data_IF_517720357768
#
_entry.id   IF_517720357768
#
_cell.length_a   1.000
_cell.length_b   1.000
_cell.length_c   1.000
_cell.angle_alpha   90.00
_cell.angle_beta   90.00
_cell.angle_gamma   90.00
#
_symmetry.space_group_name_H-M   'P 1'
#
loop_
_entity.id
_entity.type
_entity.pdbx_description
1 polymer ?
#
# COMPACT_ATOMS: atom_id res chain seq x y z
N UNK A 1 -16.84 15.85 23.13
CA UNK A 1 -17.57 16.89 21.97
C UNK A 1 -18.94 16.45 21.83
N UNK A 2 -19.64 17.76 21.66
CA UNK A 2 -20.84 17.27 21.26
C UNK A 2 -20.87 16.94 19.88
N UNK A 3 -22.03 15.74 19.74
CA UNK A 3 -21.85 15.10 18.35
C UNK A 3 -22.88 15.13 17.61
N UNK A 4 -24.18 15.65 18.48
CA UNK A 4 -25.52 15.92 18.05
C UNK A 4 -25.73 16.54 16.61
N UNK A 5 -25.25 17.29 16.03
CA UNK A 5 -24.95 17.99 14.87
C UNK A 5 -24.18 18.12 13.91
N UNK A 6 -23.66 16.58 13.81
CA UNK A 6 -22.54 16.48 12.83
C UNK A 6 -22.83 17.02 11.36
N UNK A 7 -24.05 16.43 10.80
CA UNK A 7 -24.64 16.09 9.91
C UNK A 7 -24.28 17.94 9.07
N UNK A 8 -24.42 18.96 9.66
CA UNK A 8 -24.26 20.23 8.79
C UNK A 8 -22.49 20.80 8.96
N UNK A 9 -21.97 20.14 9.85
CA UNK A 9 -20.21 20.18 9.67
C UNK A 9 -19.66 19.27 8.34
N UNK A 10 -20.33 18.54 7.96
CA UNK A 10 -20.44 17.90 6.84
C UNK A 10 -20.34 17.86 5.47
N UNK A 11 -22.29 19.16 5.80
CA UNK A 11 -22.62 19.38 4.47
C UNK A 11 -21.83 21.12 4.23
N UNK A 12 -21.35 21.57 5.24
CA UNK A 12 -20.51 22.71 5.36
C UNK A 12 -19.50 22.64 4.31
N UNK A 13 -19.97 24.10 2.87
CA UNK A 13 -18.81 24.25 2.00
C UNK A 13 -17.64 23.79 2.23
N UNK A 14 -17.15 24.26 3.29
CA UNK A 14 -15.25 24.26 3.60
C UNK A 14 -15.17 22.57 3.20
N UNK A 15 -15.81 22.17 3.91
CA UNK A 15 -15.82 20.48 4.24
C UNK A 15 -15.89 19.49 2.45
N UNK A 16 -17.06 20.15 2.07
CA UNK A 16 -17.55 19.88 0.52
C UNK A 16 -16.66 19.85 -0.19
N UNK A 17 -15.59 21.20 -0.04
CA UNK A 17 -14.53 21.75 -1.30
C UNK A 17 -13.97 20.88 -0.96
N UNK A 18 -13.14 20.67 0.22
CA UNK A 18 -12.16 19.27 0.45
C UNK A 18 -12.22 18.17 0.01
N UNK A 19 -13.18 17.87 0.19
CA UNK A 19 -14.07 16.27 -0.42
C UNK A 19 -13.92 15.63 -1.76
N UNK A 20 -14.62 17.09 -2.29
CA UNK A 20 -14.30 17.27 -4.12
C UNK A 20 -13.31 16.89 -4.46
N UNK A 21 -12.12 17.86 -3.83
CA UNK A 21 -10.56 18.14 -4.68
C UNK A 21 -9.92 16.69 -3.85
N UNK A 22 -10.49 16.07 -2.81
CA UNK A 22 -9.46 14.78 -2.92
C UNK A 22 -10.22 13.59 -3.70
N UNK A 23 -11.42 13.60 -3.70
CA UNK A 23 -12.06 12.75 -5.05
C UNK A 23 -11.28 12.72 -6.25
N UNK A 24 -11.33 14.35 -6.53
CA UNK A 24 -10.98 15.10 -8.46
C UNK A 24 -9.23 14.04 -8.40
N UNK A 25 -8.44 14.27 -6.89
CA UNK A 25 -6.98 13.82 -7.13
C UNK A 25 -7.02 12.60 -7.29
N UNK A 26 -8.14 11.75 -6.44
CA UNK A 26 -7.59 10.79 -6.65
C UNK A 26 -7.99 9.62 -8.03
N UNK A 27 -8.46 9.98 -8.66
CA UNK A 27 -8.79 9.74 -10.38
C UNK A 27 -9.38 8.09 -10.14
N UNK A 28 -10.69 7.91 -9.50
CA UNK A 28 -10.60 6.67 -9.36
C UNK A 28 -11.36 6.13 -10.61
N UNK A 29 -11.77 5.20 -10.82
CA UNK A 29 -12.84 4.20 -11.88
C UNK A 29 -14.37 4.83 -11.55
N UNK A 30 -14.96 5.12 -12.38
CA UNK A 30 -16.50 4.89 -12.61
C UNK A 30 -17.20 3.69 -11.99
N UNK A 31 -18.04 4.55 -11.17
CA UNK A 31 -19.34 2.60 -10.61
C UNK A 31 -20.09 2.71 -11.10
N UNK A 32 -20.98 2.06 -10.77
CA UNK A 32 -22.28 1.57 -11.82
C UNK A 32 -22.76 2.47 -12.56
N UNK A 33 -23.48 3.67 -12.40
CA UNK A 33 -23.54 4.63 -13.23
C UNK A 33 -22.49 5.50 -14.31
N UNK A 34 -21.89 4.72 -14.36
CA UNK A 34 -20.67 5.35 -15.48
C UNK A 34 -20.01 6.72 -15.39
N UNK A 35 -20.26 7.88 -14.48
CA UNK A 35 -20.03 8.45 -13.95
C UNK A 35 -18.15 9.02 -13.88
N UNK A 36 -17.82 9.72 -14.86
CA UNK A 36 -16.28 10.23 -14.37
C UNK A 36 -16.15 11.38 -13.56
N UNK A 37 -14.86 10.85 -12.67
CA UNK A 37 -14.53 12.01 -12.02
C UNK A 37 -14.57 13.54 -12.24
N UNK A 38 -14.25 13.61 -13.41
CA UNK A 38 -14.23 14.79 -14.50
C UNK A 38 -15.25 15.39 -14.41
N UNK A 39 -16.79 14.72 -14.46
CA UNK A 39 -17.89 15.07 -14.29
C UNK A 39 -18.72 15.50 -13.23
N UNK A 40 -17.82 14.88 -12.04
CA UNK A 40 -18.63 15.49 -10.66
C UNK A 40 -18.71 17.23 -10.55
N UNK A 41 -18.35 17.79 -10.88
CA UNK A 41 -18.40 19.40 -10.43
C UNK A 41 -19.83 19.56 -11.64
N UNK A 42 -19.77 19.60 -12.16
CA UNK A 42 -20.66 19.67 -13.81
C UNK A 42 -22.24 19.52 -12.65
N UNK A 43 -22.68 17.87 -12.33
CA UNK A 43 -23.03 16.90 -11.42
C UNK A 43 -23.37 17.46 -10.14
N UNK A 44 -22.07 18.11 -9.41
CA UNK A 44 -22.59 18.94 -8.27
C UNK A 44 -23.50 20.17 -8.58
N UNK A 45 -22.81 20.82 -9.10
CA UNK A 45 -23.88 22.31 -9.57
C UNK A 45 -25.31 22.08 -10.18
N UNK A 46 -25.83 20.95 -10.57
CA UNK A 46 -27.15 21.13 -10.49
C UNK A 46 -27.88 20.23 -9.37
N UNK A 47 -27.30 19.18 -9.17
CA UNK A 47 -27.77 18.50 -8.09
C UNK A 47 -27.04 18.36 -6.41
N UNK A 48 -26.60 19.63 -6.31
CA UNK A 48 -25.80 19.82 -4.92
C UNK A 48 -26.90 19.77 -3.63
N UNK A 49 -27.48 21.13 -4.18
CA UNK A 49 -29.00 21.27 -3.17
C UNK A 49 -29.65 20.27 -3.16
N UNK A 50 -30.29 19.34 -3.90
CA UNK A 50 -31.20 17.97 -3.52
C UNK A 50 -30.11 17.48 -3.13
N UNK A 51 -29.23 16.44 -3.26
CA UNK A 51 -28.41 15.61 -2.38
C UNK A 51 -27.97 16.41 -0.63
N UNK A 52 -28.00 17.65 -0.62
CA UNK A 52 -27.63 17.98 1.14
C UNK A 52 -29.05 17.79 1.65
N UNK A 53 -29.92 17.91 0.93
CA UNK A 53 -31.92 18.53 1.45
C UNK A 53 -31.76 16.95 1.60
N UNK A 54 -31.76 16.10 0.78
CA UNK A 54 -31.61 14.44 0.77
C UNK A 54 -31.04 13.79 2.23
N UNK A 55 -29.60 14.06 2.00
CA UNK A 55 -29.32 13.98 3.44
C UNK A 55 -29.55 14.46 4.49
N UNK A 56 -29.78 15.48 4.96
CA UNK A 56 -30.70 16.55 6.05
C UNK A 56 -32.07 15.30 6.34
N UNK A 57 -32.81 14.90 5.16
CA UNK A 57 -34.12 14.48 5.18
C UNK A 57 -33.98 12.99 5.44
N UNK A 58 -32.82 12.12 5.30
CA UNK A 58 -32.50 10.86 5.20
C UNK A 58 -33.35 10.13 4.36
N UNK A 59 -33.21 11.11 2.60
CA UNK A 59 -33.94 10.52 1.79
C UNK A 59 -32.70 10.31 0.75
N UNK A 60 -31.56 10.25 1.20
CA UNK A 60 -30.33 10.18 0.19
C UNK A 60 -30.53 8.66 0.22
N UNK A 61 -30.27 8.00 -0.84
CA UNK A 61 -30.14 6.22 -1.22
C UNK A 61 -28.74 5.93 -1.68
N UNK A 62 -27.61 5.86 -1.02
CA UNK A 62 -26.68 5.16 -2.15
C UNK A 62 -26.65 4.15 -3.34
N UNK A 63 -26.34 4.05 -4.18
CA UNK A 63 -25.97 3.42 -5.19
C UNK A 63 -25.29 1.94 -4.64
N UNK A 64 -25.55 0.64 -5.55
CA UNK A 64 -24.43 -0.20 -5.00
C UNK A 64 -23.13 0.05 -5.74
N UNK A 65 -22.47 -0.69 -5.27
CA UNK A 65 -21.13 -0.95 -5.31
C UNK A 65 -20.46 -1.75 -6.63
N UNK A 66 -20.05 -0.85 -7.70
CA UNK A 66 -19.68 -2.21 -8.73
C UNK A 66 -18.24 -3.17 -8.51
N UNK A 67 -18.60 -4.06 -8.47
CA UNK A 67 -17.72 -5.00 -8.44
C UNK A 67 -16.76 -4.97 -9.08
N UNK A 68 -15.06 -5.41 -8.85
CA UNK A 68 -13.90 -5.53 -9.70
C UNK A 68 -13.58 -6.43 -9.14
N UNK A 69 -13.12 -7.70 -9.89
CA UNK A 69 -12.02 -8.65 -9.72
C UNK A 69 -10.51 -8.20 -10.13
N UNK A 70 -9.88 -8.26 -8.90
CA UNK A 70 -8.21 -8.28 -8.92
C UNK A 70 -7.56 -9.61 -8.53
N UNK A 71 -6.69 -9.81 -9.23
CA UNK A 71 -5.90 -10.91 -9.10
C UNK A 71 -4.32 -10.66 -8.18
N UNK A 72 -5.00 -12.20 -7.10
CA UNK A 72 -3.55 -11.80 -6.18
C UNK A 72 -2.43 -12.11 -6.52
N UNK A 73 -1.34 -11.78 -5.96
CA UNK A 73 -0.14 -13.05 -6.41
C UNK A 73 0.43 -14.10 -6.38
N UNK A 74 -0.56 -14.34 -5.34
CA UNK A 74 -0.48 -15.58 -4.67
C UNK A 74 -1.07 -16.90 -5.13
N UNK A 75 -2.06 -16.63 -6.28
CA UNK A 75 -3.40 -16.73 -6.62
C UNK A 75 -4.45 -16.42 -6.16
N UNK A 76 -5.69 -16.31 -6.81
CA UNK A 76 -7.00 -16.18 -5.86
C UNK A 76 -7.23 -14.97 -6.51
N UNK A 77 -8.27 -14.29 -5.64
CA UNK A 77 -8.68 -12.83 -6.27
C UNK A 77 -9.51 -12.19 -5.04
N UNK A 78 -8.93 -10.88 -5.12
CA UNK A 78 -9.50 -9.60 -4.17
C UNK A 78 -10.43 -8.76 -5.11
N UNK A 79 -11.81 -8.82 -4.32
CA UNK A 79 -12.98 -8.27 -4.45
C UNK A 79 -13.11 -6.73 -4.19
N UNK A 80 -13.17 -5.53 -5.28
CA UNK A 80 -13.18 -4.15 -4.56
C UNK A 80 -14.66 -3.79 -5.53
N UNK A 81 -15.21 -3.07 -3.86
CA UNK A 81 -16.30 -2.63 -4.51
C UNK A 81 -15.96 -0.91 -5.00
N UNK A 82 -16.81 -0.51 -6.20
CA UNK A 82 -16.23 0.46 -6.64
C UNK A 82 -17.83 1.75 -6.40
N UNK A 83 -17.83 2.21 -5.53
CA UNK A 83 -18.87 3.32 -5.54
C UNK A 83 -18.67 4.22 -6.70
N UNK A 84 -19.90 5.24 -6.72
CA UNK A 84 -20.40 5.72 -7.39
C UNK A 84 -19.37 7.25 -7.37
N UNK A 85 -19.37 7.75 -8.23
CA UNK A 85 -18.23 9.29 -7.87
C UNK A 85 -18.95 10.05 -6.84
N UNK A 86 -20.13 10.57 -6.79
CA UNK A 86 -21.07 11.45 -5.96
C UNK A 86 -20.80 10.41 -4.19
N UNK A 87 -21.28 8.88 -4.50
CA UNK A 87 -21.07 8.40 -2.82
C UNK A 87 -19.73 8.69 -2.53
N UNK A 88 -18.79 8.65 -3.65
CA UNK A 88 -17.35 8.49 -2.98
C UNK A 88 -17.19 9.95 -2.09
N UNK A 89 -17.83 11.43 -3.06
CA UNK A 89 -17.86 12.19 -2.65
C UNK A 89 -18.43 12.38 -1.40
N UNK A 90 -19.70 11.85 -0.94
CA UNK A 90 -20.30 12.04 0.60
C UNK A 90 -19.54 11.24 1.36
N UNK A 91 -19.15 10.13 1.51
CA UNK A 91 -18.30 9.32 1.94
C UNK A 91 -16.78 9.97 2.55
N UNK A 92 -16.42 10.68 1.57
CA UNK A 92 -15.40 11.44 1.62
C UNK A 92 -15.67 12.74 2.80
N UNK A 93 -16.79 13.42 2.28
CA UNK A 93 -17.10 14.55 3.54
C UNK A 93 -17.76 14.19 4.91
N UNK A 94 -18.02 12.56 5.18
CA UNK A 94 -18.01 12.23 5.96
C UNK A 94 -17.05 11.71 6.87
N UNK A 95 -15.98 11.09 6.05
CA UNK A 95 -14.55 10.72 6.93
C UNK A 95 -14.22 11.91 7.66
N UNK A 96 -13.94 12.67 6.48
CA UNK A 96 -13.34 13.94 7.00
C UNK A 96 -13.65 14.41 8.29
N UNK A 97 -15.03 14.45 8.67
CA UNK A 97 -15.74 14.72 9.71
C UNK A 97 -15.09 13.75 11.31
N UNK A 98 -15.64 13.03 10.58
CA UNK A 98 -15.62 11.48 11.81
C UNK A 98 -14.30 11.10 12.47
N UNK A 99 -13.45 11.50 11.25
CA UNK A 99 -11.74 10.97 11.53
C UNK A 99 -11.05 11.73 12.89
N UNK A 100 -11.16 13.02 13.09
CA UNK A 100 -10.66 13.84 14.56
C UNK A 100 -11.46 13.21 15.32
N UNK A 101 -12.36 12.70 15.58
CA UNK A 101 -13.51 12.53 16.57
C UNK A 101 -12.94 10.99 16.90
N UNK A 102 -12.41 10.09 15.93
CA UNK A 102 -12.30 8.71 16.29
C UNK A 102 -10.72 8.74 16.33
N UNK A 103 -9.81 9.19 15.97
CA UNK A 103 -8.50 9.91 16.47
C UNK A 103 -7.86 10.18 17.65
N UNK A 104 -8.57 10.53 18.73
CA UNK A 104 -8.59 10.57 20.25
C UNK A 104 -8.46 8.92 20.44
N UNK A 105 -9.40 8.24 20.39
CA UNK A 105 -9.90 7.06 20.66
C UNK A 105 -9.07 5.75 20.08
N UNK A 106 -8.20 6.04 19.38
CA UNK A 106 -7.60 4.91 18.61
C UNK A 106 -5.97 4.67 19.31
N UNK A 107 -6.01 3.50 19.64
CA UNK A 107 -4.80 3.62 20.24
C UNK A 107 -3.17 3.92 19.21
N UNK A 108 -2.27 4.29 20.73
CA UNK A 108 -0.96 4.45 19.64
C UNK A 108 -0.60 3.65 18.29
N UNK A 109 -0.61 2.10 18.97
CA UNK A 109 0.34 1.20 17.94
C UNK A 109 -0.65 0.93 17.07
N UNK A 110 -1.60 1.53 16.76
CA UNK A 110 -2.73 1.20 15.33
C UNK A 110 -2.06 2.46 14.77
N UNK A 111 -1.36 1.69 13.56
CA UNK A 111 -0.68 2.97 12.35
C UNK A 111 -1.70 2.95 10.80
N UNK A 112 -2.33 1.88 10.63
CA UNK A 112 -3.03 1.96 8.95
C UNK A 112 -3.85 3.15 9.30
N UNK A 113 -4.06 3.23 7.69
CA UNK A 113 -5.44 4.36 7.32
C UNK A 113 -5.59 5.64 8.17
N UNK A 114 -4.60 6.13 9.01
CA UNK A 114 -4.96 6.97 9.94
C UNK A 114 -3.81 8.19 9.48
N UNK A 115 -4.10 10.03 10.02
CA UNK A 115 -3.79 10.77 9.53
C UNK A 115 -1.88 10.89 10.32
N UNK A 116 -1.47 11.31 9.43
CA UNK A 116 0.13 11.25 9.81
C UNK A 116 0.88 9.81 10.29
N UNK A 117 0.47 8.92 10.39
CA UNK A 117 0.87 7.45 10.49
C UNK A 117 1.56 6.83 9.13
N UNK A 118 2.53 6.19 9.44
CA UNK A 118 2.59 5.19 8.30
C UNK A 118 3.35 3.96 8.54
N UNK A 119 3.70 2.94 7.78
CA UNK A 119 4.36 1.55 7.53
C UNK A 119 5.33 1.65 8.27
N UNK A 120 6.67 2.86 7.88
CA UNK A 120 7.78 2.90 8.48
C UNK A 120 7.86 3.42 10.28
N UNK A 121 6.62 3.59 10.85
CA UNK A 121 6.66 3.81 12.42
C UNK A 121 5.92 2.96 12.76
N UNK A 122 5.13 1.72 12.28
CA UNK A 122 4.73 0.63 12.82
C UNK A 122 5.86 -0.33 12.96
N UNK A 123 6.68 -0.23 11.87
CA UNK A 123 8.27 -1.18 11.67
C UNK A 123 9.01 -0.60 12.80
N UNK A 124 9.20 0.59 13.27
CA UNK A 124 10.14 0.92 14.09
C UNK A 124 9.27 0.35 15.73
N UNK A 125 8.35 0.98 15.70
CA UNK A 125 7.73 0.76 17.16
C UNK A 125 7.68 -0.88 17.65
N UNK A 126 7.48 -1.77 16.16
CA UNK A 126 7.38 -3.06 15.81
C UNK A 126 9.06 -3.58 16.59
N UNK A 127 10.15 -3.11 16.23
CA UNK A 127 11.77 -3.49 16.36
C UNK A 127 11.79 -2.78 18.08
N UNK A 128 11.44 -1.62 18.47
CA UNK A 128 11.81 -1.58 19.62
C UNK A 128 11.55 -2.31 20.61
N UNK A 129 10.05 -3.28 20.25
CA UNK A 129 9.42 -4.18 21.26
C UNK A 129 9.90 -5.61 21.22
N UNK A 130 10.45 -5.51 19.75
CA UNK A 130 11.26 -6.80 19.62
C UNK A 130 12.53 -6.46 20.68
N UNK A 131 13.52 -5.81 20.60
CA UNK A 131 14.52 -5.19 21.23
C UNK A 131 14.63 -5.71 22.52
N UNK A 132 13.38 -5.22 23.23
CA UNK A 132 12.90 -4.77 24.55
C UNK A 132 12.86 -6.84 25.21
N UNK A 133 13.12 -7.63 24.33
CA UNK A 133 13.35 -9.09 25.20
C UNK A 133 11.84 -9.65 24.28
N UNK A 134 10.64 -9.21 23.42
CA UNK A 134 9.39 -9.80 23.38
C UNK A 134 9.87 -10.44 22.26
N UNK A 135 10.61 -10.97 21.60
CA UNK A 135 11.12 -11.72 19.97
C UNK A 135 9.98 -13.08 19.93
N UNK A 136 9.56 -13.25 20.64
CA UNK A 136 8.33 -14.41 19.77
C UNK A 136 7.24 -13.64 19.54
N UNK A 137 6.41 -13.67 17.99
CA UNK A 137 5.63 -12.89 17.53
C UNK A 137 4.20 -13.50 16.64
N UNK A 138 3.42 -13.43 17.68
CA UNK A 138 1.79 -13.99 16.81
C UNK A 138 1.66 -13.34 16.01
N UNK A 139 1.05 -13.57 14.61
CA UNK A 139 1.11 -12.80 13.34
C UNK A 139 -0.35 -13.23 13.48
N UNK A 140 -1.28 -12.38 12.79
CA UNK A 140 -2.73 -12.63 13.19
C UNK A 140 -3.07 -12.23 11.96
N UNK A 141 -3.54 -13.32 10.85
CA UNK A 141 -4.37 -12.66 9.32
C UNK A 141 -5.46 -12.73 9.79
N UNK A 142 -6.53 -11.72 9.40
CA UNK A 142 -8.22 -11.84 9.32
C UNK A 142 -8.68 -12.42 7.91
N UNK A 143 -9.51 -13.17 8.13
CA UNK A 143 -9.87 -13.96 6.80
C UNK A 143 -11.14 -12.95 5.90
N UNK A 144 -10.95 -12.62 5.05
CA UNK A 144 -11.32 -11.58 4.35
C UNK A 144 -12.29 -10.50 5.29
N UNK A 145 -11.61 -9.61 6.23
CA UNK A 145 -12.28 -8.90 7.04
C UNK A 145 -13.24 -7.94 6.56
N UNK A 146 -12.60 -6.91 5.47
CA UNK A 146 -13.97 -6.21 4.98
C UNK A 146 -15.15 -6.95 4.62
N UNK A 147 -15.19 -7.83 3.97
CA UNK A 147 -16.51 -9.22 3.78
C UNK A 147 -16.99 -9.86 4.87
N UNK A 148 -16.73 -9.58 6.28
CA UNK A 148 -17.07 -10.32 7.50
C UNK A 148 -17.67 -9.07 8.68
N UNK A 149 -17.39 -8.12 8.24
CA UNK A 149 -17.89 -7.28 9.21
C UNK A 149 -19.18 -7.60 9.69
N UNK A 150 -19.74 -7.47 10.66
CA UNK A 150 -21.19 -7.61 10.74
C UNK A 150 -21.42 -6.29 11.43
N UNK A 151 -22.75 -5.55 10.75
CA UNK A 151 -22.95 -4.44 9.92
C UNK A 151 -23.67 -4.00 11.73
N UNK A 152 -24.80 -4.47 12.21
CA UNK A 152 -25.21 -4.67 13.81
C UNK A 152 -24.19 -4.09 15.23
N UNK A 153 -23.37 -4.69 14.75
CA UNK A 153 -21.89 -4.31 15.93
C UNK A 153 -21.09 -3.50 15.79
N UNK A 154 -20.92 -3.41 13.90
CA UNK A 154 -20.23 -2.09 13.94
C UNK A 154 -20.90 -0.61 14.31
N UNK A 155 -22.53 -0.51 13.58
CA UNK A 155 -22.93 0.10 14.61
C UNK A 155 -23.33 0.28 15.88
N UNK A 156 -23.25 -0.73 16.48
CA UNK A 156 -23.38 -0.30 17.92
C UNK A 156 -22.23 0.35 18.40
N UNK A 157 -21.16 -0.19 18.13
CA UNK A 157 -19.77 0.54 18.78
C UNK A 157 -19.89 1.95 18.10
N UNK A 158 -20.29 2.34 16.79
CA UNK A 158 -20.14 4.17 16.21
C UNK A 158 -21.45 4.78 16.92
N UNK A 159 -22.10 3.88 17.37
CA UNK A 159 -23.16 4.63 17.78
C UNK A 159 -22.83 4.90 19.43
N UNK A 160 -21.76 4.15 20.19
CA UNK A 160 -21.28 4.77 21.65
C UNK A 160 -20.42 6.20 21.28
N UNK A 161 -19.93 6.52 20.29
CA UNK A 161 -19.50 7.94 20.04
C UNK A 161 -20.25 8.86 19.57
N UNK A 162 -20.95 8.54 18.08
CA UNK A 162 -21.46 9.35 17.29
C UNK A 162 -22.76 9.22 18.14
N UNK A 163 -23.55 10.34 18.56
CA UNK A 163 -25.31 10.39 18.93
C UNK A 163 -26.17 11.00 17.68
N UNK A 164 -25.31 11.30 16.47
CA UNK A 164 -26.11 12.16 15.22
C UNK A 164 -26.72 11.05 14.56
N UNK A 165 -28.21 11.08 14.85
CA UNK A 165 -28.96 9.78 14.43
C UNK A 165 -29.02 9.82 12.62
N UNK A 166 -28.55 11.16 12.19
CA UNK A 166 -28.69 11.31 10.63
C UNK A 166 -27.05 10.42 10.34
N UNK A 167 -26.21 10.70 11.07
CA UNK A 167 -24.71 10.17 10.61
C UNK A 167 -25.33 8.63 10.44
N UNK A 168 -25.56 8.44 11.48
CA UNK A 168 -25.84 6.20 11.84
C UNK A 168 -26.80 6.27 10.46
N UNK A 169 -27.87 7.05 10.39
CA UNK A 169 -29.02 6.36 9.19
C UNK A 169 -27.75 6.17 8.00
N UNK A 170 -27.08 7.22 7.43
CA UNK A 170 -26.05 7.64 6.39
C UNK A 170 -25.22 6.18 6.66
N UNK A 171 -24.56 6.20 7.75
CA UNK A 171 -23.62 4.77 7.11
C UNK A 171 -24.19 3.81 7.77
N UNK A 172 -25.24 3.34 8.06
CA UNK A 172 -26.21 2.17 7.84
C UNK A 172 -26.38 1.95 6.22
N UNK A 173 -27.04 2.73 5.73
CA UNK A 173 -27.31 3.08 4.36
C UNK A 173 -26.29 2.32 3.56
N UNK A 174 -24.78 3.30 3.91
CA UNK A 174 -23.85 2.48 2.87
C UNK A 174 -23.33 0.85 3.04
N UNK A 175 -23.52 0.79 4.07
CA UNK A 175 -23.28 -0.87 4.60
C UNK A 175 -23.98 -1.67 3.84
N UNK A 176 -25.24 -1.53 3.58
CA UNK A 176 -26.49 -2.27 3.17
C UNK A 176 -26.62 -2.11 1.65
N UNK A 177 -25.51 -0.63 1.03
CA UNK A 177 -25.99 -0.31 -0.32
C UNK A 177 -26.09 -1.60 -1.46
N UNK A 178 -25.89 -2.69 -1.13
CA UNK A 178 -25.85 -3.60 -2.26
C UNK A 178 -24.28 -3.72 -2.86
N UNK A 179 -24.24 -4.83 -3.90
CA UNK A 179 -22.98 -4.59 -4.93
C UNK A 179 -23.73 -5.15 -6.36
N UNK A 180 -23.29 -4.93 -6.85
CA UNK A 180 -23.25 -5.07 -8.92
C UNK A 180 -22.01 -5.97 -9.05
N UNK A 181 -22.62 -7.20 -9.74
CA UNK A 181 -22.14 -8.01 -10.44
C UNK A 181 -22.62 -8.11 -11.90
N UNK A 182 -21.96 -7.98 -12.77
CA UNK A 182 -21.85 -7.81 -14.43
C UNK A 182 -23.39 -7.94 -14.70
N UNK A 183 -23.93 -6.94 -14.26
CA UNK A 183 -25.54 -5.80 -14.12
C UNK A 183 -26.36 -6.50 -13.54
N UNK A 184 -26.09 -7.56 -12.58
CA UNK A 184 -27.23 -8.51 -11.55
C UNK A 184 -26.78 -7.63 -10.23
N UNK A 185 -27.97 -7.40 -9.33
CA UNK A 185 -27.67 -6.79 -8.00
C UNK A 185 -27.73 -7.94 -7.00
N UNK A 186 -26.70 -7.91 -6.11
CA UNK A 186 -26.77 -8.60 -4.98
C UNK A 186 -26.92 -7.84 -3.70
N UNK A 187 -27.72 -8.34 -2.26
CA UNK A 187 -27.50 -7.41 -1.26
C UNK A 187 -26.34 -7.67 -0.41
N UNK A 188 -25.90 -6.63 0.54
CA UNK A 188 -24.69 -6.51 1.58
C UNK A 188 -25.37 -6.46 2.45
N UNK A 189 -25.23 -8.30 2.91
CA UNK A 189 -26.28 -8.56 4.49
C UNK A 189 -24.89 -8.20 5.44
N UNK A 190 -23.82 -8.40 5.29
CA UNK A 190 -22.16 -8.57 6.26
C UNK A 190 -20.98 -7.77 5.28
N UNK A 191 -20.31 -7.10 5.86
CA UNK A 191 -19.04 -6.65 4.96
C UNK A 191 -19.45 -5.17 4.59
N UNK A 192 -17.99 -4.75 4.39
CA UNK A 192 -17.69 -3.10 4.34
C UNK A 192 -17.81 -3.02 2.27
N UNK A 193 -18.05 -2.44 2.02
CA UNK A 193 -17.04 -2.79 0.31
C UNK A 193 -16.05 -2.12 0.40
N UNK A 194 -14.84 -3.69 -0.37
CA UNK A 194 -13.22 -2.94 -0.45
C UNK A 194 -13.20 -1.50 -1.39
N UNK A 195 -13.05 -0.53 -1.05
CA UNK A 195 -12.68 0.63 -1.74
C UNK A 195 -13.65 1.66 -1.39
N UNK A 196 -14.40 2.00 -0.83
CA UNK A 196 -15.21 3.07 -0.41
C UNK A 196 -14.52 3.56 0.58
N UNK A 197 -14.34 5.29 0.49
CA UNK A 197 -13.85 5.78 0.85
C UNK A 197 -14.12 6.19 2.37
N UNK A 198 -15.07 5.66 3.40
CA UNK A 198 -15.53 5.36 4.68
C UNK A 198 -14.76 4.27 4.84
N UNK A 199 -14.96 3.48 4.53
CA UNK A 199 -14.45 2.02 4.79
C UNK A 199 -12.72 2.04 5.78
N UNK A 200 -12.13 2.38 5.18
CA UNK A 200 -11.03 2.74 6.20
C UNK A 200 -11.18 2.87 7.67
N UNK A 201 -12.04 3.61 7.72
CA UNK A 201 -12.54 4.57 9.23
C UNK A 201 -13.02 3.37 9.73
N UNK A 202 -14.44 2.87 8.98
CA UNK A 202 -14.55 1.51 9.79
C UNK A 202 -14.40 0.78 10.12
N UNK A 203 -13.21 0.42 9.55
CA UNK A 203 -12.57 -0.44 9.80
C UNK A 203 -11.47 -0.29 10.91
N UNK A 204 -11.15 0.66 11.46
CA UNK A 204 -10.16 0.72 12.37
C UNK A 204 -11.31 1.29 13.56
N UNK A 205 -12.15 1.62 13.82
CA UNK A 205 -13.43 1.67 14.46
C UNK A 205 -13.51 0.16 14.91
N UNK A 206 -13.81 -0.66 14.05
CA UNK A 206 -14.54 -2.00 14.82
C UNK A 206 -13.11 -2.54 15.26
N UNK A 207 -11.78 -2.69 14.97
CA UNK A 207 -10.38 -2.71 15.24
C UNK A 207 -9.64 -2.45 16.46
N UNK A 208 -10.15 -0.97 16.49
CA UNK A 208 -10.17 -0.58 18.12
C UNK A 208 -10.91 -1.16 19.15
N UNK A 209 -11.37 -2.15 18.97
CA UNK A 209 -12.06 -3.04 20.67
C UNK A 209 -10.82 -4.14 20.35
N UNK A 210 -10.50 -4.49 19.31
CA UNK A 210 -9.30 -5.18 19.60
C UNK A 210 -7.91 -4.64 20.23
N UNK A 211 -7.56 -3.60 19.48
CA UNK A 211 -6.52 -2.59 20.10
C UNK A 211 -6.66 -2.67 21.80
N UNK A 212 -8.36 -2.02 22.56
CA UNK A 212 -8.40 -2.08 23.81
C UNK A 212 -8.24 -3.08 24.65
N UNK A 213 -8.83 -4.54 23.70
CA UNK A 213 -8.43 -5.58 24.68
C UNK A 213 -6.81 -6.31 24.57
N UNK A 214 -6.26 -5.64 23.83
CA UNK A 214 -4.95 -6.06 23.96
C UNK A 214 -4.03 -5.68 24.97
N UNK A 215 -4.68 -4.06 25.01
CA UNK A 215 -3.92 -3.11 25.86
C UNK A 215 -4.36 -3.11 27.29
N UNK A 216 -5.18 -3.96 27.40
CA UNK A 216 -6.19 -4.42 28.94
C UNK A 216 -5.40 -5.32 29.19
N UNK A 217 -4.90 -6.85 28.55
CA UNK A 217 -4.01 -7.55 28.62
C UNK A 217 -2.91 -6.98 29.33
N UNK A 218 -2.81 -5.96 28.57
CA UNK A 218 -1.02 -5.61 28.55
C UNK A 218 0.01 -6.37 27.68
N UNK A 219 -0.16 -6.35 26.41
CA UNK A 219 0.11 -6.82 25.40
C UNK A 219 0.90 -5.91 24.26
N UNK A 220 2.02 -6.64 24.39
CA UNK A 220 2.67 -5.54 22.97
C UNK A 220 2.54 -5.93 21.99
N UNK A 221 2.02 -5.11 21.04
CA UNK A 221 1.39 -5.16 19.90
C UNK A 221 1.27 -4.12 18.39
N UNK A 222 1.60 -4.34 17.29
CA UNK A 222 1.71 -3.31 16.59
C UNK A 222 0.81 -3.63 15.53
N UNK A 223 -0.88 -2.83 15.38
CA UNK A 223 -1.43 -3.13 14.13
C UNK A 223 -1.17 -2.15 12.76
N UNK A 224 -1.23 -2.68 11.81
CA UNK A 224 -1.50 -1.80 10.45
C UNK A 224 -2.69 -2.13 9.56
N UNK A 225 -3.74 -1.50 9.75
CA UNK A 225 -5.63 -1.86 9.16
C UNK A 225 -5.94 -3.25 9.62
N UNK A 226 -5.68 -4.06 8.77
CA UNK A 226 -6.02 -5.85 9.44
C UNK A 226 -4.87 -6.59 9.51
N UNK A 227 -3.46 -6.16 9.42
CA UNK A 227 -2.50 -6.56 9.83
C UNK A 227 -1.88 -6.32 11.00
N UNK A 228 -2.09 -7.44 11.96
CA UNK A 228 -1.91 -7.24 13.48
C UNK A 228 -0.42 -8.11 13.59
N UNK A 229 0.11 -7.62 14.36
CA UNK A 229 1.24 -8.56 15.48
C UNK A 229 1.81 -7.80 16.49
N UNK A 230 1.71 -9.23 17.22
CA UNK A 230 1.59 -9.11 18.91
C UNK A 230 3.23 -9.43 19.26
N UNK A 231 3.94 -9.00 19.98
CA UNK A 231 5.23 -9.62 20.90
C UNK A 231 5.46 -9.68 22.12
N UNK A 232 5.57 -11.05 22.42
CA UNK A 232 6.13 -11.80 23.71
C UNK A 232 7.11 -12.31 24.16
N UNK A 233 7.81 -12.72 25.35
CA UNK A 233 8.97 -13.18 25.55
C UNK A 233 9.31 -14.66 25.10
N UNK A 234 8.07 -15.18 25.42
CA UNK A 234 8.51 -16.76 25.53
C UNK A 234 7.48 -17.50 24.13
N UNK A 235 7.48 -18.47 23.81
CA UNK A 235 6.82 -19.43 22.65
C UNK A 235 5.52 -20.05 23.34
N UNK A 236 5.37 -20.47 24.75
CA UNK A 236 4.39 -20.55 25.40
C UNK A 236 3.66 -19.92 25.70
N UNK A 237 3.78 -18.30 25.78
CA UNK A 237 3.09 -16.76 25.94
C UNK A 237 2.45 -16.92 24.55
N UNK A 238 2.95 -16.72 23.69
CA UNK A 238 2.49 -16.55 22.10
C UNK A 238 1.33 -17.55 21.68
N UNK A 239 1.73 -18.86 22.42
CA UNK A 239 0.67 -19.82 21.53
C UNK A 239 -0.74 -19.95 22.68
N UNK A 240 -0.63 -19.12 23.90
CA UNK A 240 -1.82 -18.68 24.77
C UNK A 240 -1.78 -17.31 24.23
N UNK A 241 -1.41 -16.31 23.90
CA UNK A 241 -2.03 -15.34 23.11
C UNK A 241 -2.94 -15.84 22.11
N UNK A 242 -2.01 -15.88 20.94
CA UNK A 242 -2.75 -16.88 19.65
C UNK A 242 -4.20 -17.33 20.15
N UNK A 243 -4.19 -18.29 20.59
CA UNK A 243 -5.68 -18.88 21.14
C UNK A 243 -6.35 -17.87 21.55
N UNK A 244 -6.00 -17.16 22.70
CA UNK A 244 -6.75 -16.45 23.80
C UNK A 244 -7.50 -14.72 22.52
N UNK A 245 -6.70 -14.52 21.62
CA UNK A 245 -6.92 -13.37 20.90
C UNK A 245 -7.94 -13.87 19.80
N UNK A 246 -7.50 -14.85 18.94
CA UNK A 246 -8.25 -15.69 18.29
C UNK A 246 -9.88 -15.57 18.86
N UNK A 247 -9.60 -16.34 20.24
CA UNK A 247 -11.38 -16.65 20.42
C UNK A 247 -11.92 -15.10 20.50
N UNK A 248 -11.64 -14.23 20.88
CA UNK A 248 -11.98 -13.02 21.27
C UNK A 248 -12.36 -12.62 20.18
N UNK A 249 -11.42 -12.40 19.09
CA UNK A 249 -12.06 -12.09 17.75
C UNK A 249 -13.28 -12.82 16.95
N UNK A 250 -13.21 -14.01 17.10
CA UNK A 250 -14.00 -14.57 16.97
C UNK A 250 -15.45 -14.67 17.64
N UNK A 251 -15.45 -14.67 18.62
CA UNK A 251 -16.39 -14.64 19.89
C UNK A 251 -17.25 -13.52 20.01
N UNK A 252 -16.20 -12.27 20.35
CA UNK A 252 -17.02 -10.72 20.58
C UNK A 252 -16.84 -9.85 18.95
N UNK A 253 -16.02 -9.99 18.85
CA UNK A 253 -15.72 -9.38 17.21
C UNK A 253 -16.70 -10.13 16.05
N UNK A 254 -16.75 -10.96 15.72
CA UNK A 254 -17.62 -11.84 15.26
C UNK A 254 -17.16 -11.78 13.50
N UNK A 255 -15.47 -11.15 14.05
CA UNK A 255 -14.38 -11.91 12.58
C UNK A 255 -13.55 -13.59 12.43
N UNK A 256 -13.33 -13.73 11.55
CA UNK A 256 -12.68 -15.20 10.97
C UNK A 256 -11.36 -14.59 11.22
N UNK A 257 -10.44 -15.82 12.19
CA UNK A 257 -8.86 -15.86 11.78
C UNK A 257 -8.74 -17.08 10.80
N UNK A 258 -7.73 -16.10 9.84
CA UNK A 258 -7.00 -16.98 8.91
C UNK A 258 -6.22 -17.99 9.44
N UNK A 259 -6.52 -19.20 10.17
CA UNK A 259 -5.74 -19.98 10.28
C UNK A 259 -4.38 -21.10 9.74
N UNK A 260 -4.46 -20.74 8.07
CA UNK A 260 -3.48 -21.27 7.53
C UNK A 260 -2.61 -20.28 7.27
N UNK A 261 -2.60 -18.92 7.70
CA UNK A 261 -1.68 -17.98 7.73
C UNK A 261 -1.24 -16.93 8.76
N UNK A 262 -1.99 -16.83 10.13
CA UNK A 262 -1.78 -17.00 11.15
C UNK A 262 -0.70 -17.83 12.10
N UNK A 263 0.28 -17.41 12.50
CA UNK A 263 1.11 -17.80 13.06
C UNK A 263 2.46 -17.35 14.15
N UNK A 264 3.12 -18.26 14.99
CA UNK A 264 3.81 -18.08 16.17
C UNK A 264 5.19 -18.29 15.27
N UNK A 265 5.75 -17.19 15.47
CA UNK A 265 7.35 -17.32 15.07
C UNK A 265 8.22 -16.51 15.95
N UNK A 266 9.57 -16.98 15.64
CA UNK A 266 10.56 -15.63 16.01
C UNK A 266 10.68 -14.58 14.49
N UNK A 267 11.16 -13.38 14.84
CA UNK A 267 10.83 -12.58 14.21
C UNK A 267 11.78 -12.79 12.87
N UNK A 268 12.33 -13.51 12.83
CA UNK A 268 13.62 -13.89 11.35
C UNK A 268 12.34 -14.76 10.68
N UNK A 269 11.67 -15.24 11.15
CA UNK A 269 10.51 -15.82 10.07
C UNK A 269 8.94 -15.29 9.68
N UNK A 270 9.24 -13.86 10.18
CA UNK A 270 8.15 -12.99 9.81
C UNK A 270 8.22 -12.13 8.99
N UNK A 271 6.96 -11.57 7.95
CA UNK A 271 7.04 -10.59 6.84
C UNK A 271 6.49 -9.86 7.63
N UNK A 272 6.28 -8.33 7.72
CA UNK A 272 5.59 -7.43 8.20
C UNK A 272 5.21 -6.39 7.17
N UNK A 273 4.40 -6.10 6.51
CA UNK A 273 4.22 -4.51 5.86
C UNK A 273 5.28 -4.66 4.86
N UNK A 274 5.90 -5.56 4.40
CA UNK A 274 7.05 -6.09 2.85
C UNK A 274 8.29 -6.29 3.76
N UNK A 275 8.78 -5.79 4.96
CA UNK A 275 9.54 -5.75 5.54
C UNK A 275 10.24 -7.51 6.32
N UNK A 276 11.03 -8.07 5.93
CA UNK A 276 11.70 -9.22 6.96
C UNK A 276 12.72 -8.34 8.08
N UNK A 277 13.25 -9.25 9.37
CA UNK A 277 13.97 -9.03 10.12
C UNK A 277 15.18 -10.19 10.53
N UNK A 278 15.80 -9.60 10.90
CA UNK A 278 17.35 -10.63 11.13
C UNK A 278 17.64 -9.71 12.90
N UNK A 279 18.46 -11.01 13.01
CA UNK A 279 19.34 -10.04 14.10
C UNK A 279 20.99 -9.98 14.35
N UNK A 280 21.17 -8.81 14.76
CA UNK A 280 22.58 -8.12 13.99
C UNK A 280 23.48 -8.81 15.06
N UNK A 281 24.07 -9.69 15.21
CA UNK A 281 25.31 -10.22 16.36
C UNK A 281 26.14 -9.02 16.48
N UNK A 282 26.56 -8.17 15.49
CA UNK A 282 27.22 -7.27 16.08
C UNK A 282 27.00 -6.06 17.32
N UNK A 283 25.82 -5.87 17.02
CA UNK A 283 24.83 -4.60 17.84
C UNK A 283 24.12 -5.28 18.62
N UNK A 284 23.66 -7.18 18.50
CA UNK A 284 22.90 -7.63 19.55
C UNK A 284 21.76 -7.00 19.82
N UNK A 285 20.73 -7.04 18.51
CA UNK A 285 19.66 -6.21 18.38
C UNK A 285 18.86 -6.63 16.99
N UNK A 286 17.59 -6.86 17.01
CA UNK A 286 16.52 -7.39 15.91
C UNK A 286 17.34 -5.60 14.82
N UNK A 287 16.72 -5.79 13.71
CA UNK A 287 16.70 -5.00 12.64
C UNK A 287 16.51 -5.43 11.16
N UNK A 288 15.48 -4.37 10.69
CA UNK A 288 14.28 -4.56 9.27
C UNK A 288 15.44 -4.47 7.99
N UNK A 289 15.09 -5.59 6.88
CA UNK A 289 15.36 -5.23 5.73
C UNK A 289 14.12 -5.27 4.41
N UNK A 290 14.23 -5.09 3.72
CA UNK A 290 12.95 -5.85 2.72
C UNK A 290 13.18 -7.15 2.79
N UNK A 291 12.03 -7.72 2.83
CA UNK A 291 11.65 -9.00 2.74
C UNK A 291 12.03 -9.45 1.38
N UNK A 292 12.76 -10.74 1.23
CA UNK A 292 13.08 -11.24 0.17
C UNK A 292 11.75 -11.42 -1.15
N UNK A 293 10.45 -11.97 -0.40
CA UNK A 293 9.14 -11.53 -1.49
C UNK A 293 9.07 -10.06 -2.34
N UNK A 294 9.78 -8.75 -0.97
CA UNK A 294 9.28 -7.62 -1.78
C UNK A 294 10.25 -7.25 -2.65
N UNK A 295 11.65 -8.04 -2.73
CA UNK A 295 12.81 -7.63 -2.94
C UNK A 295 12.67 -8.37 -4.57
N UNK A 296 12.29 -9.52 -4.77
CA UNK A 296 11.54 -10.43 -5.86
C UNK A 296 10.49 -9.43 -6.23
N UNK A 297 10.00 -8.82 -6.02
CA UNK A 297 8.38 -8.02 -6.94
C UNK A 297 9.12 -6.71 -7.89
N UNK A 298 10.25 -6.51 -6.91
CA UNK A 298 11.26 -4.90 -7.72
C UNK A 298 12.10 -5.65 -8.56
N UNK A 299 12.73 -6.68 -8.25
CA UNK A 299 13.36 -6.98 -9.44
C UNK A 299 12.51 -7.87 -10.94
N UNK A 300 11.07 -8.37 -10.23
CA UNK A 300 10.51 -8.11 -11.61
C UNK A 300 9.94 -7.17 -12.45
N UNK A 301 9.36 -6.12 -11.92
CA UNK A 301 9.20 -4.63 -12.61
C UNK A 301 10.48 -4.03 -13.00
N UNK A 302 11.80 -4.19 -12.39
CA UNK A 302 12.47 -3.94 -12.82
C UNK A 302 12.87 -4.35 -14.72
N UNK A 303 12.66 -5.61 -14.45
CA UNK A 303 12.75 -6.43 -15.69
C UNK A 303 12.12 -6.51 -16.62
N UNK A 304 10.80 -5.95 -15.98
CA UNK A 304 9.97 -5.74 -17.14
C UNK A 304 10.07 -4.23 -17.74
N UNK A 305 10.50 -3.06 -17.00
CA UNK A 305 11.01 -1.63 -17.10
C UNK A 305 12.25 -1.68 -18.35
N UNK A 306 12.59 -2.63 -18.45
CA UNK A 306 13.75 -2.94 -19.02
C UNK A 306 14.03 -4.35 -20.09
N UNK A 307 13.05 -4.43 -20.66
CA UNK A 307 12.67 -5.28 -21.76
C UNK A 307 12.97 -4.61 -23.32
N UNK A 308 13.58 -5.56 -23.63
CA UNK A 308 14.80 -5.64 -24.91
C UNK A 308 13.37 -4.87 -26.00
N UNK A 309 12.23 -5.85 -25.78
CA UNK A 309 11.54 -5.38 -26.73
C UNK A 309 10.17 -4.26 -27.06
N UNK A 310 10.63 -3.45 -25.79
CA UNK A 310 9.70 -2.25 -25.34
C UNK A 310 10.19 -1.22 -26.30
N UNK A 311 9.09 -1.21 -27.40
CA UNK A 311 9.61 -0.33 -28.23
C UNK A 311 9.61 1.43 -28.24
N UNK A 312 10.14 1.74 -26.60
CA UNK A 312 10.40 2.77 -26.19
C UNK A 312 11.84 3.39 -25.74
N UNK A 313 12.01 4.82 -25.88
CA UNK A 313 12.93 5.26 -25.66
C UNK A 313 14.27 4.82 -24.71
N UNK A 314 15.21 5.40 -24.71
CA UNK A 314 15.84 4.89 -23.58
C UNK A 314 15.77 5.58 -22.20
N UNK A 315 15.52 7.17 -22.97
CA UNK A 315 14.87 8.16 -21.71
C UNK A 315 13.96 7.55 -21.12
N UNK A 316 13.06 7.85 -22.15
CA UNK A 316 11.50 6.76 -21.00
C UNK A 316 11.60 5.80 -20.24
N UNK A 317 12.58 4.71 -20.35
CA UNK A 317 12.76 3.85 -19.87
C UNK A 317 13.42 3.97 -18.02
N UNK A 318 14.43 5.09 -18.33
CA UNK A 318 15.27 5.86 -16.97
C UNK A 318 14.20 6.65 -16.43
N UNK A 319 13.26 7.05 -17.10
CA UNK A 319 12.55 7.87 -16.11
C UNK A 319 11.80 7.01 -15.06
N UNK A 320 10.80 5.82 -15.85
CA UNK A 320 10.69 5.19 -15.29
C UNK A 320 10.94 3.95 -14.62
N UNK A 321 12.56 3.81 -14.39
CA UNK A 321 13.12 3.17 -13.66
C UNK A 321 13.18 4.32 -12.03
N UNK A 322 13.87 5.58 -12.69
CA UNK A 322 13.42 6.34 -11.47
C UNK A 322 12.44 6.58 -10.44
N UNK A 323 11.22 6.58 -10.87
CA UNK A 323 10.17 6.43 -10.29
C UNK A 323 9.84 5.33 -9.70
N UNK A 324 10.52 4.10 -10.34
CA UNK A 324 10.57 2.95 -9.30
C UNK A 324 11.33 2.81 -8.29
N UNK A 325 12.59 3.19 -8.24
CA UNK A 325 13.90 3.19 -7.42
C UNK A 325 13.80 3.94 -6.79
N UNK A 326 13.07 5.62 -6.43
CA UNK A 326 12.81 6.34 -5.50
C UNK A 326 11.37 6.14 -4.72
N UNK A 327 10.62 5.58 -5.55
CA UNK A 327 8.96 4.74 -4.39
C UNK A 327 9.49 3.55 -3.59
N UNK A 328 10.78 3.25 -4.27
CA UNK A 328 11.16 1.58 -3.60
C UNK A 328 12.20 2.08 -2.23
N UNK A 329 13.02 3.04 -2.58
CA UNK A 329 13.87 3.43 -1.28
C UNK A 329 13.41 4.11 -0.50
N UNK A 330 12.20 5.02 -0.62
CA UNK A 330 11.62 5.61 0.41
C UNK A 330 10.40 4.98 1.14
N UNK A 331 10.86 3.96 0.66
CA UNK A 331 9.21 3.68 1.61
C UNK A 331 10.36 2.12 2.64
N UNK A 332 11.40 1.41 1.55
CA UNK A 332 12.35 0.89 2.64
C UNK A 332 13.18 1.63 3.28
N UNK A 333 13.87 2.89 3.70
CA UNK A 333 14.54 3.34 3.70
C UNK A 333 15.20 3.30 5.46
N UNK A 334 14.39 2.90 6.21
CA UNK A 334 14.79 2.45 7.54
C UNK A 334 15.36 1.16 7.37
N UNK A 335 15.13 0.45 6.53
CA UNK A 335 15.77 -1.12 6.49
C UNK A 335 17.28 -1.14 6.18
N UNK A 336 18.30 -1.90 6.65
CA UNK A 336 19.10 -1.84 6.43
C UNK A 336 19.55 -2.77 4.60
N UNK A 337 19.63 -1.66 3.70
CA UNK A 337 19.93 -2.46 2.30
C UNK A 337 20.90 -2.08 1.37
N UNK A 338 21.73 -1.28 2.45
CA UNK A 338 23.31 -1.20 1.46
C UNK A 338 23.86 -2.05 -0.04
N UNK A 339 24.70 -3.08 0.81
CA UNK A 339 25.09 -4.12 -0.37
C UNK A 339 23.99 -4.45 -1.11
N UNK A 340 22.16 -4.37 -1.14
CA UNK A 340 21.50 -4.95 -1.69
C UNK A 340 21.08 -3.42 -2.52
N UNK A 341 21.14 -2.78 -2.11
CA UNK A 341 20.98 -1.20 -3.39
C UNK A 341 22.76 -1.66 -4.28
N UNK A 342 23.47 -1.88 -3.92
CA UNK A 342 24.46 -2.07 -4.62
C UNK A 342 25.15 -3.05 -5.93
N UNK A 343 23.65 -4.02 -5.07
CA UNK A 343 23.48 -5.62 -6.30
C UNK A 343 22.70 -4.78 -7.08
N UNK A 344 21.85 -4.15 -7.02
CA UNK A 344 20.34 -4.12 -7.61
C UNK A 344 20.59 -2.70 -8.78
N UNK A 345 21.97 -1.77 -8.17
CA UNK A 345 22.48 -1.19 -9.19
C UNK A 345 23.61 -1.84 -10.41
N UNK A 346 24.14 -2.66 -9.89
CA UNK A 346 24.80 -3.45 -11.33
C UNK A 346 23.73 -4.03 -12.49
N UNK A 347 22.73 -4.53 -11.77
CA UNK A 347 21.58 -5.13 -12.27
C UNK A 347 21.13 -3.99 -13.00
N UNK A 348 20.59 -3.03 -13.05
CA UNK A 348 20.25 -2.10 -13.43
C UNK A 348 20.90 -1.55 -14.94
N UNK A 349 21.88 -1.50 -14.38
CA UNK A 349 23.00 -0.74 -14.99
C UNK A 349 23.65 -1.94 -16.39
N UNK A 350 23.81 -3.55 -15.69
CA UNK A 350 23.60 -4.01 -16.96
C UNK A 350 22.62 -4.59 -18.06
N UNK A 351 20.77 -4.35 -17.41
CA UNK A 351 20.67 -4.56 -18.35
C UNK A 351 19.94 -2.86 -19.07
N UNK A 352 20.30 -1.79 -18.84
CA UNK A 352 20.54 -0.82 -19.64
C UNK A 352 21.29 -0.78 -20.67
N UNK A 353 22.76 -1.52 -20.63
CA UNK A 353 23.57 -1.39 -21.31
C UNK A 353 22.75 -2.52 -22.41
N UNK A 354 22.03 -3.53 -22.00
CA UNK A 354 21.50 -4.11 -23.16
C UNK A 354 20.13 -3.86 -23.70
N UNK A 355 19.72 -2.88 -23.26
CA UNK A 355 18.64 -2.18 -24.20
C UNK A 355 18.92 -1.08 -25.08
N UNK A 356 20.61 -0.45 -24.64
CA UNK A 356 21.09 0.58 -25.70
C UNK A 356 22.04 -0.23 -26.48
N UNK A 357 22.44 -1.11 -26.32
CA UNK A 357 23.24 -1.98 -27.15
C UNK A 357 21.89 -2.62 -28.43
N UNK A 358 21.06 -3.31 -28.06
CA UNK A 358 19.80 -3.44 -29.26
C UNK A 358 19.08 -2.35 -29.72
N UNK A 359 19.36 -0.89 -29.37
CA UNK A 359 18.92 0.02 -29.74
C UNK A 359 19.46 0.87 -31.15
N UNK A 360 21.25 -0.07 -30.82
CA UNK A 360 22.24 0.61 -32.05
C UNK A 360 22.16 -0.30 -33.74
N UNK A 361 21.07 -1.20 -33.26
CA UNK A 361 20.95 -2.30 -34.64
C UNK A 361 21.92 -2.93 -35.56
N UNK A 362 22.65 -2.14 -35.78
CA UNK A 362 23.62 -2.49 -36.45
C UNK A 362 25.05 -2.72 -36.23
N UNK A 363 26.27 -3.53 -35.97
CA UNK A 363 26.99 -3.41 -35.76
C UNK A 363 28.10 -2.48 -36.54
N UNK A 364 28.15 -1.91 -37.58
CA UNK A 364 28.26 -0.64 -38.18
C UNK A 364 28.10 0.30 -36.92
N UNK A 365 26.92 0.89 -36.63
CA UNK A 365 26.03 1.63 -35.66
C UNK A 365 27.11 1.63 -34.23
N UNK A 366 26.70 0.35 -33.94
CA UNK A 366 27.35 -0.03 -32.47
C UNK A 366 29.26 0.04 -32.52
N UNK A 367 29.83 -0.29 -33.49
CA UNK A 367 31.17 0.25 -33.56
C UNK A 367 31.19 1.71 -33.50
N UNK A 368 30.63 2.75 -34.12
CA UNK A 368 30.30 4.41 -34.60
C UNK A 368 29.82 4.56 -33.13
N UNK A 369 29.11 3.91 -32.11
CA UNK A 369 28.62 4.98 -30.86
C UNK A 369 29.85 4.20 -29.73
N UNK A 370 30.38 2.90 -29.65
CA UNK A 370 31.44 2.63 -28.96
C UNK A 370 32.78 3.39 -28.77
N UNK A 371 33.19 3.92 -30.30
CA UNK A 371 33.77 5.13 -30.65
C UNK A 371 33.95 6.69 -30.01
N UNK A 372 32.71 6.84 -30.19
CA UNK A 372 32.15 8.23 -29.64
C UNK A 372 32.29 8.11 -28.15
N UNK A 373 32.06 6.99 -27.24
CA UNK A 373 31.76 7.03 -26.08
C UNK A 373 33.40 6.59 -25.76
N UNK A 374 34.54 7.09 -26.72
CA UNK A 374 35.94 6.38 -26.00
C UNK A 374 36.28 5.48 -26.36
N UNK A 375 35.84 4.46 -26.83
CA UNK A 375 36.30 3.56 -27.29
C UNK A 375 37.44 2.95 -28.20
N UNK A 376 38.33 2.85 -28.36
CA UNK A 376 39.76 2.82 -29.43
C UNK A 376 38.47 1.84 -30.49
N UNK A 377 38.82 2.52 -31.66
CA UNK A 377 38.30 1.64 -32.91
C UNK A 377 39.21 0.45 -33.13
N UNK A 378 39.89 -0.03 -33.00
CA UNK A 378 39.93 -1.52 -33.19
C UNK A 378 39.08 -1.87 -32.52
N UNK A 379 39.16 -1.88 -30.96
CA UNK A 379 38.24 -2.30 -29.64
C UNK A 379 36.81 -2.60 -30.12
N UNK A 380 36.61 -1.07 -30.75
CA UNK A 380 35.32 -0.82 -31.16
C UNK A 380 34.63 -1.82 -31.62
N UNK A 381 35.12 -2.27 -33.32
CA UNK A 381 34.83 -2.90 -34.07
C UNK A 381 34.70 -4.54 -33.94
N UNK A 382 35.89 -4.94 -32.85
CA UNK A 382 36.09 -6.33 -32.34
C UNK A 382 34.85 -6.74 -31.60
N UNK A 383 34.55 -5.63 -31.04
CA UNK A 383 33.18 -5.77 -30.09
C UNK A 383 31.83 -5.98 -30.66
N UNK A 384 31.79 -4.85 -31.58
CA UNK A 384 30.48 -4.52 -32.22
C UNK A 384 30.13 -5.61 -33.49
N UNK A 385 31.05 -6.20 -34.06
CA UNK A 385 31.18 -7.58 -34.39
C UNK A 385 31.17 -8.81 -34.43
N UNK A 386 30.88 -8.68 -33.03
CA UNK A 386 30.91 -10.32 -31.70
C UNK A 386 30.18 -10.70 -32.12
N UNK A 387 30.18 -12.18 -32.76
CA UNK A 387 28.10 -12.74 -33.05
C UNK A 387 27.99 -13.34 -31.80
N UNK A 388 28.70 -13.44 -30.61
CA UNK A 388 27.92 -13.90 -29.18
C UNK A 388 27.06 -13.17 -29.35
N UNK A 389 26.12 -13.54 -28.27
CA UNK A 389 24.77 -13.08 -27.58
C UNK A 389 24.64 -11.65 -26.71
N UNK A 390 24.16 -10.90 -26.39
CA UNK A 390 23.74 -9.43 -26.20
C UNK A 390 24.36 -9.48 -25.18
N UNK A 391 23.56 -10.51 -23.77
CA UNK A 391 23.74 -10.26 -23.04
C UNK A 391 25.49 -11.05 -22.58
N UNK A 392 25.93 -12.03 -23.34
CA UNK A 392 27.68 -11.94 -22.97
C UNK A 392 28.64 -10.25 -23.49
N UNK A 393 28.04 -10.02 -25.01
CA UNK A 393 28.94 -8.99 -25.25
C UNK A 393 28.29 -7.73 -23.81
N UNK A 394 27.25 -7.52 -23.56
CA UNK A 394 27.00 -6.02 -22.47
C UNK A 394 28.06 -6.32 -20.67
N UNK A 395 28.71 -7.90 -20.99
CA UNK A 395 29.55 -7.93 -19.38
C UNK A 395 31.06 -7.52 -20.19
N UNK A 396 30.83 -7.69 -21.18
CA UNK A 396 32.43 -6.99 -21.52
C UNK A 396 32.92 -5.46 -21.29
N UNK A 397 34.31 -5.51 -20.68
CA UNK A 397 34.78 -4.47 -20.35
C UNK A 397 34.81 -3.34 -21.08
N UNK A 398 34.57 -3.18 -22.91
CA UNK A 398 34.78 -2.20 -23.62
C UNK A 398 33.46 -1.51 -23.17
N UNK A 399 32.26 -2.41 -23.12
CA UNK A 399 30.52 -1.41 -23.12
C UNK A 399 30.75 -1.34 -21.60
N UNK A 400 31.50 -2.00 -20.47
CA UNK A 400 31.50 -1.28 -19.09
C UNK A 400 32.04 -0.17 -19.21
N UNK A 401 32.93 -0.15 -19.76
CA UNK A 401 33.95 1.62 -19.83
C UNK A 401 32.85 2.45 -20.90
N UNK A 402 32.92 2.26 -21.80
CA UNK A 402 31.76 2.96 -23.16
C UNK A 402 30.04 3.48 -22.33
N UNK A 403 30.11 2.24 -21.37
CA UNK A 403 28.20 3.14 -20.91
C UNK A 403 28.25 2.64 -19.48
N UNK A 404 29.67 3.90 -19.03
CA UNK A 404 29.99 3.69 -17.23
C UNK A 404 28.85 4.08 -16.44
N UNK A 405 28.95 3.57 -15.04
CA UNK A 405 28.00 4.60 -14.01
C UNK A 405 27.84 6.06 -13.92
N UNK A 406 29.46 6.69 -14.50
CA UNK A 406 29.02 7.89 -14.65
C UNK A 406 28.32 8.93 -15.67
N UNK A 407 28.59 7.85 -17.28
CA UNK A 407 27.59 8.32 -18.26
C UNK A 407 26.44 7.96 -17.87
N UNK A 408 26.44 7.06 -17.22
CA UNK A 408 24.64 6.73 -17.03
C UNK A 408 23.93 7.90 -15.75
N UNK A 409 24.61 8.16 -14.40
CA UNK A 409 24.31 9.39 -14.39
C UNK A 409 24.19 10.59 -14.64
N UNK A 410 24.92 11.25 -16.02
CA UNK A 410 24.61 12.15 -16.32
C UNK A 410 23.75 11.83 -17.76
N UNK A 411 23.24 10.42 -18.27
CA UNK A 411 22.20 10.16 -18.64
C UNK A 411 20.84 10.39 -17.65
N UNK A 412 20.56 11.04 -16.68
CA UNK A 412 19.38 10.74 -15.82
C UNK A 412 19.70 9.58 -14.70
N UNK A 413 20.07 8.72 -14.99
CA UNK A 413 19.84 7.23 -13.98
C UNK A 413 20.43 7.56 -12.77
N UNK A 414 19.42 7.59 -11.64
CA UNK A 414 19.88 7.33 -10.16
C UNK A 414 20.27 6.74 -9.81
N UNK A 415 21.65 6.13 -9.11
CA UNK A 415 22.23 5.21 -7.90
C UNK A 415 21.32 4.79 -7.34
N UNK A 416 20.41 3.52 -6.86
CA UNK A 416 20.14 3.04 -5.40
C UNK A 416 20.85 3.35 -4.55
N UNK A 417 22.56 3.10 -4.68
CA UNK A 417 23.35 3.31 -3.82
C UNK A 417 23.14 4.34 -2.92
N UNK A 418 23.38 6.01 -3.88
CA UNK A 418 23.88 6.95 -3.46
C UNK A 418 22.52 7.46 -3.21
N UNK A 419 21.14 7.27 -3.61
CA UNK A 419 20.08 8.04 -3.04
C UNK A 419 19.59 7.64 -1.94
N UNK A 420 20.06 5.99 -1.44
CA UNK A 420 19.97 5.83 -0.15
C UNK A 420 20.60 6.00 1.04
N UNK A 421 22.44 5.95 0.36
CA UNK A 421 22.89 6.53 1.10
C UNK A 421 22.80 8.13 1.66
N UNK A 422 22.46 9.19 0.55
CA UNK A 422 21.73 10.52 0.95
C UNK A 422 20.70 10.61 1.60
N UNK A 423 19.59 9.37 1.75
CA UNK A 423 18.14 9.34 2.93
C UNK A 423 18.55 8.98 4.45
N UNK A 424 19.30 8.43 4.39
CA UNK A 424 20.21 7.68 5.53
C UNK A 424 20.73 8.65 6.68
N UNK A 425 22.04 9.36 6.03
CA UNK A 425 22.26 10.25 6.50
C UNK A 425 21.69 11.52 7.08
N UNK A 426 20.23 11.88 6.46
CA UNK A 426 19.49 12.50 6.83
C UNK A 426 17.87 11.62 8.13
N UNK A 427 18.77 10.97 8.29
CA UNK A 427 17.77 10.31 9.30
C UNK A 427 18.63 9.63 10.37
#
# INVERSE_FOLDING_TARGET
MDTSSLMEQILSNDNLNRAYLQVVRNKGAEGVDGMKYTELKEHLVKNGEIIKEQLRTRKYKPQPVRRVEIPKPDGGVRNLGVPTVTDRFIQQAIAQVLTPIYEEQFHDHSYGFRPSRCAQQAILAALDMMNDGNDWIVDIDLEKFFDTVNHDKLMTIIGRTIKDGDIISIVRKYLVSGIMIDDEYEDSIVGTPQGGNLSPLLANIMLNELDKEMEKRGLNFVRYADDCIIMVGSEMSAKRVMRNISRFIEEKLGLKVNVTKSKVDKPQGLKYLGFGFYYDKTAQQYKAKPHAKSVAKFKKRMKELTRRSWGVSNSYKVDKLNQLIRGWINYFEIGRMKSLCAELDRNIRYRLRMCIWKHWKTPQNRAKNLVKLGIPKWAAYRTAYNGKAIARVCSKTDIQRAISPKRLKQFGLISMLDYYTERCVTC
#
